data_IF_008148272768
#
_entry.id   IF_008148272768
#
_cell.length_a   1.000
_cell.length_b   1.000
_cell.length_c   1.000
_cell.angle_alpha   90.00
_cell.angle_beta   90.00
_cell.angle_gamma   90.00
#
_symmetry.space_group_name_H-M   'P 1'
#
loop_
_entity.id
_entity.type
_entity.pdbx_description
1 polymer ?
#
# COMPACT_ATOMS: atom_id res chain seq x y z
N UNK A 1 -15.90 7.12 -16.75
CA UNK A 1 -16.31 7.26 -15.61
C UNK A 1 -15.41 7.92 -14.73
N UNK A 2 -16.09 9.03 -14.24
CA UNK A 2 -15.12 10.09 -13.16
C UNK A 2 -15.47 9.96 -11.87
N UNK A 3 -14.23 9.35 -11.47
CA UNK A 3 -14.09 9.23 -10.23
C UNK A 3 -14.69 10.40 -9.43
N UNK A 4 -15.61 10.22 -8.33
CA UNK A 4 -16.01 10.91 -7.34
C UNK A 4 -14.93 11.89 -6.88
N UNK A 5 -15.23 13.27 -6.23
CA UNK A 5 -14.01 14.11 -5.78
C UNK A 5 -13.82 14.10 -4.87
N UNK A 6 -14.75 12.95 -3.32
CA UNK A 6 -14.62 13.09 -2.33
C UNK A 6 -13.76 10.95 -2.13
N UNK A 7 -13.48 10.89 -3.22
CA UNK A 7 -13.13 9.61 -3.23
C UNK A 7 -11.18 9.78 -3.31
N UNK A 8 -11.15 10.73 -4.61
CA UNK A 8 -9.80 11.41 -5.03
C UNK A 8 -9.09 11.38 -3.65
N UNK A 9 -9.94 12.32 -2.95
CA UNK A 9 -9.11 13.39 -1.90
C UNK A 9 -8.47 12.20 -0.51
N UNK A 10 -9.24 11.39 -0.30
CA UNK A 10 -8.91 10.12 0.87
C UNK A 10 -7.99 9.00 0.38
N UNK A 11 -7.69 8.72 -1.25
CA UNK A 11 -6.79 7.35 -1.26
C UNK A 11 -4.96 8.85 -1.63
N UNK A 12 -5.61 10.34 -1.87
CA UNK A 12 -4.21 11.25 -1.71
C UNK A 12 -3.64 11.13 -0.15
N UNK A 13 -4.51 10.98 0.87
CA UNK A 13 -4.23 10.96 2.16
C UNK A 13 -3.74 9.76 2.49
N UNK A 14 -4.62 8.71 2.19
CA UNK A 14 -3.35 7.40 2.54
C UNK A 14 -2.39 6.80 1.94
N UNK A 15 -1.93 7.50 1.21
CA UNK A 15 -0.32 7.72 -0.03
C UNK A 15 0.39 8.85 0.96
N UNK A 16 -0.07 9.87 1.03
CA UNK A 16 0.50 10.87 2.08
C UNK A 16 1.29 9.95 3.49
N UNK A 17 0.07 9.17 3.76
CA UNK A 17 0.66 8.96 5.09
C UNK A 17 1.89 7.55 5.17
N UNK A 18 1.30 7.00 4.34
CA UNK A 18 2.33 5.52 3.44
C UNK A 18 4.21 6.70 3.48
N UNK A 19 3.81 7.56 2.42
CA UNK A 19 5.12 8.16 2.08
C UNK A 19 5.82 8.58 3.55
N UNK A 20 4.92 9.46 4.31
CA UNK A 20 5.09 9.98 5.94
C UNK A 20 6.52 9.19 6.47
N UNK A 21 5.65 7.96 6.86
CA UNK A 21 5.97 6.78 6.99
C UNK A 21 6.90 6.14 6.88
N UNK A 22 7.31 5.96 5.34
CA UNK A 22 9.04 5.77 4.72
C UNK A 22 10.04 6.46 4.91
N UNK A 23 9.58 7.80 4.78
CA UNK A 23 10.82 8.72 4.76
C UNK A 23 10.96 8.68 6.36
N UNK A 24 10.35 8.45 7.45
CA UNK A 24 10.96 8.55 8.77
C UNK A 24 12.02 6.75 9.10
N UNK A 25 11.43 6.06 8.09
CA UNK A 25 12.29 5.34 8.26
C UNK A 25 13.78 5.03 7.21
N UNK A 26 13.57 6.09 6.62
CA UNK A 26 14.96 5.89 5.37
C UNK A 26 15.92 7.00 6.33
N UNK A 27 14.96 8.28 6.75
CA UNK A 27 16.23 8.93 8.09
C UNK A 27 16.51 8.24 9.01
N UNK A 28 15.77 7.50 9.78
CA UNK A 28 16.28 6.46 10.82
C UNK A 28 17.71 5.50 9.94
N UNK A 29 17.57 5.29 8.74
CA UNK A 29 18.66 4.25 8.46
C UNK A 29 19.73 4.96 7.63
N UNK A 30 19.61 6.27 7.49
CA UNK A 30 20.60 6.79 7.12
C UNK A 30 21.94 7.33 7.78
N UNK A 31 21.30 6.69 9.17
CA UNK A 31 22.95 6.84 10.30
C UNK A 31 23.65 5.69 10.39
N UNK A 32 23.01 4.88 9.61
CA UNK A 32 23.62 3.36 9.84
C UNK A 32 24.52 3.06 7.97
N UNK A 33 25.72 2.87 8.21
CA UNK A 33 26.27 2.56 7.14
C UNK A 33 25.65 1.46 6.38
N UNK A 34 25.83 1.72 5.04
CA UNK A 34 25.20 0.43 4.16
C UNK A 34 23.57 -0.12 4.17
N UNK A 35 22.53 0.40 5.04
CA UNK A 35 21.62 0.19 5.81
C UNK A 35 20.48 0.71 4.07
N UNK A 36 21.10 2.18 4.16
CA UNK A 36 20.19 2.36 2.94
C UNK A 36 20.55 1.45 1.47
N UNK A 37 21.51 1.14 1.32
CA UNK A 37 21.44 0.25 0.68
C UNK A 37 21.05 -0.83 0.13
N UNK A 38 20.99 -1.52 1.40
CA UNK A 38 20.57 -3.10 1.90
C UNK A 38 18.34 -2.23 1.87
N UNK A 39 18.13 -1.39 2.28
CA UNK A 39 17.10 -1.21 2.38
C UNK A 39 16.16 -0.93 0.59
N UNK A 40 16.59 -0.11 -0.38
CA UNK A 40 17.05 -0.37 -1.38
C UNK A 40 16.78 -1.38 -2.47
N UNK A 41 17.36 -2.74 -1.98
CA UNK A 41 17.71 -3.85 -2.67
C UNK A 41 17.51 -5.16 -2.29
N UNK A 42 17.81 -5.52 -0.98
CA UNK A 42 17.72 -6.37 -0.20
C UNK A 42 15.96 -7.10 0.21
N UNK A 43 15.86 -7.90 -0.43
CA UNK A 43 14.62 -8.61 -0.32
C UNK A 43 14.72 -9.24 1.28
N UNK A 44 13.35 -9.11 1.73
CA UNK A 44 12.96 -9.10 3.36
C UNK A 44 14.33 -8.28 4.36
N UNK A 45 14.77 -6.83 4.01
CA UNK A 45 15.50 -5.96 4.42
C UNK A 45 14.71 -5.99 5.86
N UNK A 46 15.95 -5.75 6.61
CA UNK A 46 15.58 -5.96 8.19
C UNK A 46 15.00 -4.45 8.84
N UNK A 47 15.42 -3.28 7.90
CA UNK A 47 15.45 -2.04 7.84
C UNK A 47 14.29 -1.84 7.24
N UNK A 48 13.53 -2.66 6.74
CA UNK A 48 12.10 -2.12 6.32
C UNK A 48 10.99 -2.70 7.50
N UNK A 49 11.61 -3.62 8.06
CA UNK A 49 10.70 -4.32 9.16
C UNK A 49 9.53 -3.67 9.49
N UNK A 50 9.97 -2.25 10.14
CA UNK A 50 8.62 -1.50 10.93
C UNK A 50 7.80 -0.56 9.78
N UNK A 51 8.01 -0.67 8.59
CA UNK A 51 7.49 -0.23 7.68
C UNK A 51 6.19 -1.55 7.18
N UNK A 52 7.33 -3.00 6.84
CA UNK A 52 5.79 -3.88 6.50
C UNK A 52 4.79 -3.81 7.63
N UNK A 53 5.28 -3.75 8.98
CA UNK A 53 4.05 -3.95 10.16
C UNK A 53 3.18 -2.80 9.96
N UNK A 54 3.67 -1.85 9.91
CA UNK A 54 3.02 -0.80 9.31
C UNK A 54 1.69 -0.57 8.22
N UNK A 55 2.44 -1.40 7.68
CA UNK A 55 1.54 -1.73 6.26
C UNK A 55 0.46 -3.02 6.44
N UNK A 56 0.50 -3.56 7.46
CA UNK A 56 0.07 -4.93 7.64
C UNK A 56 -1.20 -4.20 8.53
N UNK A 57 -0.82 -3.33 9.55
CA UNK A 57 -1.59 -2.78 10.23
C UNK A 57 -2.77 -2.38 9.80
N UNK A 58 -2.70 -1.38 8.49
CA UNK A 58 -3.16 -0.35 7.99
C UNK A 58 -3.73 -1.57 7.49
N UNK A 59 -3.78 -2.40 6.68
CA UNK A 59 -4.35 -3.31 5.81
C UNK A 59 -5.26 -3.87 6.46
N UNK A 60 -5.21 -4.52 7.91
CA UNK A 60 -6.36 -4.98 8.72
C UNK A 60 -7.16 -3.79 8.99
N UNK A 61 -6.87 -2.99 9.20
CA UNK A 61 -8.07 -1.66 9.91
C UNK A 61 -8.69 -1.25 9.18
N UNK A 62 -8.41 -1.57 7.77
CA UNK A 62 -9.33 -0.71 6.71
C UNK A 62 -10.27 -2.06 6.31
N UNK A 63 -9.93 -3.74 6.02
CA UNK A 63 -10.39 -4.38 5.95
C UNK A 63 -11.79 -4.73 7.50
N UNK A 64 -11.10 -4.16 8.33
CA UNK A 64 -12.30 -4.53 9.58
C UNK A 64 -13.02 -3.25 9.34
N UNK A 65 -13.02 -1.72 9.04
CA UNK A 65 -14.26 -1.24 9.07
C UNK A 65 -14.84 -1.72 7.59
N UNK A 66 -14.40 -2.27 6.54
CA UNK A 66 -15.17 -2.51 5.46
C UNK A 66 -15.95 -3.71 5.97
N UNK A 67 -15.40 -4.75 7.09
CA UNK A 67 -16.19 -5.50 7.22
C UNK A 67 -17.60 -5.10 8.15
N UNK A 68 -17.17 -3.81 8.81
CA UNK A 68 -18.01 -3.62 9.71
C UNK A 68 -19.09 -3.04 9.10
N UNK A 69 -18.78 -2.27 8.01
CA UNK A 69 -20.17 -1.51 7.59
C UNK A 69 -20.83 -2.42 6.71
N UNK A 70 -20.65 -3.72 6.42
CA UNK A 70 -21.45 -4.57 5.67
C UNK A 70 -22.35 -5.62 6.53
N UNK A 71 -21.70 -5.85 8.13
CA UNK A 71 -21.93 -6.73 8.83
C UNK A 71 -22.97 -6.10 9.83
N UNK A 72 -22.62 -4.66 10.50
CA UNK A 72 -22.92 -4.23 11.51
C UNK A 72 -24.00 -3.19 11.29
N UNK A 73 -23.86 -2.36 9.68
CA UNK A 73 -24.25 -1.36 9.11
C UNK A 73 -25.57 -2.26 7.52
N UNK A 74 -25.07 -3.63 7.53
CA UNK A 74 -26.20 -3.57 6.77
C UNK A 74 -25.72 -3.53 5.16
N UNK A 75 -24.84 -3.04 4.85
CA UNK A 75 -24.17 -2.29 3.63
C UNK A 75 -23.67 -3.17 2.50
N UNK A 76 -23.76 -3.57 1.58
CA UNK A 76 -23.89 -4.40 0.66
C UNK A 76 -22.09 -4.24 0.24
N UNK A 77 -21.50 -5.37 -0.20
CA UNK A 77 -20.42 -4.87 -0.60
C UNK A 77 -19.83 -4.23 -1.39
N UNK A 78 -20.23 -4.03 -2.07
CA UNK A 78 -20.64 -2.97 -3.38
C UNK A 78 -20.97 -1.99 -3.31
N UNK A 79 -21.57 -1.55 -2.11
CA UNK A 79 -21.63 0.13 -1.75
C UNK A 79 -20.59 1.06 -1.73
N UNK A 80 -20.48 2.17 -2.29
CA UNK A 80 -19.31 2.74 -2.22
C UNK A 80 -18.43 2.89 -1.07
N UNK A 81 -18.88 2.81 0.28
CA UNK A 81 -18.11 3.19 1.49
C UNK A 81 -17.52 1.57 1.78
N UNK A 82 -18.12 0.45 1.74
CA UNK A 82 -17.75 -0.71 2.32
C UNK A 82 -16.14 -1.00 0.61
N UNK A 83 -16.84 -0.54 -0.21
CA UNK A 83 -15.85 -1.13 -1.87
C UNK A 83 -14.65 -0.34 -1.14
N UNK A 84 -14.60 0.87 -1.04
CA UNK A 84 -13.49 1.88 -0.73
C UNK A 84 -12.70 1.09 0.41
N UNK A 85 -12.81 0.81 1.57
CA UNK A 85 -12.05 0.30 2.55
C UNK A 85 -11.81 -0.80 2.33
N UNK A 86 -12.42 -1.85 1.04
CA UNK A 86 -11.58 -3.29 0.62
C UNK A 86 -10.22 -2.91 -0.24
N UNK A 87 -10.63 -2.06 -1.38
CA UNK A 87 -9.60 -1.26 -2.16
C UNK A 87 -8.63 -0.87 -1.48
N UNK A 88 -8.45 0.11 -0.12
CA UNK A 88 -7.62 0.57 0.84
C UNK A 88 -6.64 -0.51 1.40
N UNK A 89 -7.46 -1.34 1.45
CA UNK A 89 -6.73 -2.63 2.11
C UNK A 89 -6.14 -3.94 1.53
N UNK A 90 -6.33 -3.99 0.04
CA UNK A 90 -5.70 -4.29 -1.19
C UNK A 90 -4.35 -3.65 -1.23
N UNK A 91 -4.52 -2.19 -1.74
CA UNK A 91 -3.50 -1.23 -1.74
C UNK A 91 -2.49 -1.37 -0.70
N UNK A 92 -2.43 -1.37 0.87
CA UNK A 92 -1.67 -1.55 1.68
C UNK A 92 -1.07 -3.07 1.73
N UNK A 93 -1.71 -4.01 1.18
CA UNK A 93 -0.98 -5.51 1.05
C UNK A 93 -0.30 -5.58 0.04
N UNK A 94 -0.39 -4.79 -1.24
CA UNK A 94 0.13 -4.99 -2.48
C UNK A 94 1.34 -3.49 -2.09
N UNK A 95 1.37 -2.38 -1.51
CA UNK A 95 2.75 -1.76 -1.03
C UNK A 95 3.58 -2.72 0.06
N UNK A 96 2.55 -3.75 0.70
CA UNK A 96 4.19 -4.29 1.69
C UNK A 96 4.76 -5.33 0.85
N UNK A 97 4.17 -6.32 -0.22
CA UNK A 97 4.77 -7.00 -1.12
C UNK A 97 5.35 -6.41 -1.70
N UNK A 98 5.58 -5.41 -2.30
CA UNK A 98 6.65 -4.34 -3.21
C UNK A 98 7.57 -4.09 -1.71
N UNK A 99 7.74 -3.85 -0.40
CA UNK A 99 8.10 -3.49 -0.22
C UNK A 99 9.17 -4.86 0.48
N UNK A 100 8.66 -5.65 0.99
CA UNK A 100 8.84 -7.11 0.74
C UNK A 100 10.28 -7.21 -0.03
N UNK A 101 10.12 -6.67 -1.21
CA UNK A 101 11.19 -6.68 -2.76
C UNK A 101 12.55 -5.80 -2.29
N UNK A 102 12.30 -4.77 -1.29
CA UNK A 102 13.16 -3.83 -1.61
C UNK A 102 12.04 -2.62 -1.90
N UNK A 103 13.12 -1.41 -1.48
CA UNK A 103 12.62 0.27 -1.63
C UNK A 103 12.71 0.38 -3.40
N UNK A 104 13.73 -0.26 -3.97
CA UNK A 104 13.76 0.54 -5.69
C UNK A 104 12.53 0.04 -6.22
N UNK A 105 11.90 -1.07 -5.85
CA UNK A 105 10.72 -1.82 -6.42
C UNK A 105 9.92 -1.33 -6.30
N UNK A 106 9.06 -0.73 -4.46
CA UNK A 106 8.56 0.26 -4.28
C UNK A 106 8.32 1.22 -5.13
N UNK A 107 9.40 1.83 -4.83
CA UNK A 107 9.63 3.08 -5.73
C UNK A 107 9.40 2.66 -7.44
N UNK A 108 10.12 1.92 -7.99
CA UNK A 108 9.42 1.74 -9.35
C UNK A 108 7.83 1.41 -9.41
N UNK A 109 6.93 0.93 -8.77
CA UNK A 109 5.68 0.46 -8.41
C UNK A 109 4.73 1.98 -8.55
N UNK A 110 5.72 2.83 -7.61
CA UNK A 110 4.76 3.68 -6.61
C UNK A 110 4.83 5.09 -8.37
N UNK A 111 5.86 5.07 -9.07
CA UNK A 111 6.09 6.38 -10.09
C UNK A 111 5.78 5.57 -11.47
N UNK A 112 5.11 4.48 -11.19
CA UNK A 112 4.44 3.96 -12.42
C UNK A 112 2.82 3.24 -12.29
N UNK A 113 2.49 4.19 -11.01
CA UNK A 113 0.79 4.21 -10.90
C UNK A 113 0.58 2.95 -10.60
N UNK A 114 1.14 1.95 -10.37
CA UNK A 114 0.39 0.52 -10.29
C UNK A 114 0.18 0.78 -8.81
N UNK A 115 0.24 1.04 -7.81
CA UNK A 115 -0.53 0.77 -6.35
C UNK A 115 -1.52 1.48 -6.48
N UNK A 116 -2.48 0.83 -6.29
CA UNK A 116 -4.07 1.04 -5.95
C UNK A 116 -4.35 1.91 -4.70
N UNK A 117 -4.67 2.75 -4.06
CA UNK A 117 -5.13 3.12 -3.32
C UNK A 117 -6.91 3.67 -4.16
N UNK A 118 -7.97 3.16 -3.72
CA UNK A 118 -9.53 3.60 -3.82
C UNK A 118 -9.49 3.85 -5.34
N UNK A 119 -9.14 3.85 -6.21
CA UNK A 119 -9.68 4.18 -7.99
C UNK A 119 -8.53 4.52 -8.84
N UNK A 120 -7.52 4.35 -8.50
CA UNK A 120 -6.20 3.93 -9.41
C UNK A 120 -6.78 2.65 -10.34
N UNK A 121 -6.69 2.64 -11.89
CA UNK A 121 -6.80 1.29 -12.66
C UNK A 121 -5.66 0.33 -12.56
N UNK A 122 -5.72 -0.23 -11.43
CA UNK A 122 -4.73 -1.89 -11.74
C UNK A 122 -4.68 -2.56 -12.76
N UNK A 123 -3.71 -2.71 -13.11
CA UNK A 123 -3.23 -3.81 -14.26
C UNK A 123 -2.58 -4.81 -13.72
N UNK A 124 -3.21 -5.74 -13.46
CA UNK A 124 -2.51 -7.03 -12.29
C UNK A 124 -1.93 -7.88 -13.29
N UNK A 125 -2.35 -7.72 -14.80
CA UNK A 125 -1.27 -8.93 -15.35
C UNK A 125 0.01 -8.65 -15.43
N UNK A 126 0.07 -7.34 -15.81
CA UNK A 126 1.43 -6.53 -16.03
C UNK A 126 2.14 -6.21 -14.22
N UNK A 127 1.44 -6.25 -13.54
CA UNK A 127 1.97 -6.10 -11.53
C UNK A 127 2.76 -7.80 -11.67
N UNK A 128 2.27 -8.29 -11.37
CA UNK A 128 2.93 -9.66 -11.00
C UNK A 128 3.48 -9.96 -11.80
N UNK A 129 4.16 -9.70 -12.93
CA UNK A 129 5.16 -10.15 -14.08
C UNK A 129 6.34 -9.56 -14.19
N UNK A 130 5.77 -7.84 -13.31
CA UNK A 130 7.34 -6.95 -13.64
C UNK A 130 7.75 -7.02 -12.58
N UNK A 131 7.12 -7.32 -11.34
CA UNK A 131 7.92 -7.22 -10.37
C UNK A 131 7.60 -8.58 -9.59
N UNK A 132 7.67 -9.58 -10.72
CA UNK A 132 8.14 -11.16 -10.23
C UNK A 132 7.49 -11.66 -8.46
N UNK A 133 6.32 -11.34 -8.63
CA UNK A 133 5.28 -11.82 -7.42
C UNK A 133 4.93 -12.79 -7.88
N UNK A 134 4.30 -14.27 -7.27
CA UNK A 134 3.32 -15.11 -7.13
C UNK A 134 2.00 -14.73 -7.03
N UNK A 135 1.70 -15.02 -8.12
CA UNK A 135 -0.50 -14.49 -7.70
C UNK A 135 -1.17 -15.02 -6.11
#
# INVERSE_FOLDING_TARGET
MMADPIILSDSSVAMRAVLKKLFKVERSILAIPGAYEDAMTQQLSPYLKEFVQYLDRRAIEEVTVGRKLQIANGLPREHVLVLRHYRSGAGYIQLRLLALQGLKVLYAAITQDYVLFEGNQFTAEVFYTDFGISE
#
